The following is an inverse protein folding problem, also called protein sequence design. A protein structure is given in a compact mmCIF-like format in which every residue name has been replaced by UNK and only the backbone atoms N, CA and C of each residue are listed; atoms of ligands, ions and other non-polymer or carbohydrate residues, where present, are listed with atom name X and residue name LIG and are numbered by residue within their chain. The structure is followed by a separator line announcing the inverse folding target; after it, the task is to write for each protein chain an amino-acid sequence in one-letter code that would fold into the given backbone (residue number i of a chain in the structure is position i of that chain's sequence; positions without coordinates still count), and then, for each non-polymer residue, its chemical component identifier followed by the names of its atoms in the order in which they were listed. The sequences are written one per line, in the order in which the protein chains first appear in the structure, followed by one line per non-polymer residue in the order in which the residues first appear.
data_IF_747221163606
#
_entry.id   IF_747221163606
#
_cell.length_a   1.000
_cell.length_b   1.000
_cell.length_c   1.000
_cell.angle_alpha   90.00
_cell.angle_beta   90.00
_cell.angle_gamma   90.00
#
_symmetry.space_group_name_H-M   'P 1'
#
loop_
_entity.id
_entity.type
_entity.pdbx_description
1 polymer ?
#
# COMPACT_ATOMS: atom_id res chain seq x y z
N UNK A 1 -8.12 17.99 -10.42
CA UNK A 1 -7.77 17.86 -8.72
C UNK A 1 -7.70 17.25 -8.17
N UNK A 2 -6.70 16.40 -7.66
CA UNK A 2 -6.90 15.28 -6.73
C UNK A 2 -7.02 16.08 -5.54
N UNK A 3 -7.68 15.41 -4.45
CA UNK A 3 -7.56 15.55 -3.08
C UNK A 3 -6.05 15.38 -2.81
N UNK A 4 -5.78 16.55 -2.34
CA UNK A 4 -4.07 16.23 -1.41
C UNK A 4 -4.10 15.36 -0.08
N UNK A 5 -5.66 15.19 0.92
CA UNK A 5 -5.41 14.31 1.46
C UNK A 5 -6.94 13.20 1.60
N UNK A 6 -6.07 11.80 1.56
CA UNK A 6 -6.96 10.24 0.90
C UNK A 6 -7.62 9.99 2.62
N UNK A 7 -9.10 9.65 2.58
CA UNK A 7 -9.49 8.70 3.58
C UNK A 7 -8.78 6.99 3.20
N UNK A 8 -9.25 6.70 4.95
CA UNK A 8 -8.68 5.03 5.00
C UNK A 8 -9.83 4.16 3.89
N UNK A 9 -10.86 5.05 3.02
CA UNK A 9 -11.41 4.15 2.05
C UNK A 9 -10.70 4.80 0.97
N UNK A 10 -10.76 5.78 0.78
CA UNK A 10 -9.88 6.16 -0.60
C UNK A 10 -8.45 5.48 -1.20
N UNK A 11 -7.71 5.37 -0.18
CA UNK A 11 -6.51 4.34 0.08
C UNK A 11 -7.11 2.97 -0.18
N UNK A 12 -8.43 2.29 0.14
CA UNK A 12 -8.01 1.18 0.15
C UNK A 12 -8.90 0.71 -1.26
N UNK A 13 -9.64 1.79 -1.85
CA UNK A 13 -9.95 1.38 -3.09
C UNK A 13 -8.76 2.14 -3.81
N UNK A 14 -7.88 2.85 -4.06
CA UNK A 14 -6.30 2.67 -4.78
C UNK A 14 -5.97 1.50 -4.59
N UNK A 15 -5.47 0.81 -3.71
CA UNK A 15 -4.43 -0.19 -3.28
C UNK A 15 -5.66 -1.55 -3.84
N UNK A 16 -6.83 -1.36 -3.94
CA UNK A 16 -7.83 -2.37 -4.39
C UNK A 16 -7.78 -3.25 -3.09
N UNK A 17 -7.89 -2.81 -2.24
CA UNK A 17 -7.69 -3.90 -0.63
C UNK A 17 -9.04 -3.44 0.66
N UNK A 18 -8.86 -4.12 1.66
CA UNK A 18 -10.12 -3.85 2.43
C UNK A 18 -9.72 -2.79 3.21
N UNK A 19 -10.90 -1.88 3.86
CA UNK A 19 -10.93 -0.96 4.49
C UNK A 19 -9.79 -1.02 6.14
N UNK A 20 -9.99 -2.62 6.34
CA UNK A 20 -8.87 -2.95 7.56
C UNK A 20 -7.43 -3.54 7.57
N UNK A 21 -7.70 -3.51 5.92
CA UNK A 21 -6.17 -3.36 5.93
C UNK A 21 -5.63 -2.13 5.55
N UNK A 22 -6.36 -1.18 4.92
CA UNK A 22 -5.77 -0.25 4.83
C UNK A 22 -5.35 0.58 6.11
N UNK A 23 -6.01 0.51 7.12
CA UNK A 23 -5.92 0.67 8.47
C UNK A 23 -5.01 0.59 9.09
N UNK A 24 -4.31 -0.75 8.87
CA UNK A 24 -3.19 -1.32 9.86
C UNK A 24 -2.30 -1.33 8.95
N UNK A 25 -2.21 -0.49 7.53
CA UNK A 25 -0.75 0.16 7.05
C UNK A 25 -0.65 1.19 7.88
N UNK A 26 -1.37 1.72 8.29
CA UNK A 26 -1.20 3.10 8.85
C UNK A 26 -0.82 3.09 10.27
N UNK A 27 -1.76 2.06 10.78
CA UNK A 27 -1.54 1.57 12.18
C UNK A 27 -0.29 1.08 12.62
N UNK A 28 0.92 0.44 11.59
CA UNK A 28 2.05 -0.22 11.73
C UNK A 28 2.90 0.69 10.92
N UNK A 29 2.45 2.42 10.58
CA UNK A 29 3.29 3.03 10.25
C UNK A 29 4.04 2.83 8.97
N UNK A 30 3.63 1.51 7.78
CA UNK A 30 3.94 1.35 6.93
C UNK A 30 3.39 2.69 5.93
N UNK A 31 2.02 2.72 6.12
CA UNK A 31 1.76 4.32 5.30
C UNK A 31 1.41 5.50 6.35
N UNK A 32 1.81 6.40 6.11
CA UNK A 32 2.28 7.53 6.78
C UNK A 32 0.87 8.41 6.47
N UNK A 33 0.27 8.35 7.70
CA UNK A 33 -1.08 9.25 7.79
C UNK A 33 -0.62 9.89 8.70
N UNK A 34 -1.57 11.53 8.97
CA UNK A 34 -2.02 12.74 9.99
C UNK A 34 -3.55 12.19 10.96
N UNK A 35 -3.90 11.89 11.96
CA UNK A 35 -4.89 11.96 12.78
C UNK A 35 -5.25 13.33 12.88
N UNK A 36 -6.73 13.92 11.93
CA UNK A 36 -6.92 14.99 11.97
C UNK A 36 -8.59 15.08 12.64
N UNK A 37 -8.45 15.97 13.23
CA UNK A 37 -9.64 16.42 14.47
C UNK A 37 -9.83 15.56 15.88
N UNK A 38 -10.81 16.09 16.41
CA UNK A 38 -10.61 15.51 17.83
C UNK A 38 -11.97 13.64 17.55
N UNK A 39 -12.11 13.13 16.42
CA UNK A 39 -12.89 12.56 16.42
C UNK A 39 -12.05 10.99 15.34
N UNK A 40 -10.85 11.53 15.65
CA UNK A 40 -9.31 10.77 15.09
C UNK A 40 -9.94 9.85 13.69
N UNK A 41 -9.89 10.97 12.73
CA UNK A 41 -10.34 10.45 11.45
C UNK A 41 -8.55 10.18 10.68
N UNK A 42 -8.05 9.20 10.13
CA UNK A 42 -6.80 9.27 9.71
C UNK A 42 -7.44 10.20 8.24
N UNK A 43 -6.31 10.98 7.63
CA UNK A 43 -5.51 11.50 6.14
C UNK A 43 -4.51 11.06 6.03
N UNK A 44 -4.52 10.04 4.41
CA UNK A 44 -2.98 9.95 4.05
C UNK A 44 -3.17 11.25 3.39
N UNK A 45 -1.55 11.46 3.14
CA UNK A 45 -1.56 12.52 1.73
C UNK A 45 -1.20 11.49 0.25
N UNK A 46 -2.13 12.09 -0.51
CA UNK A 46 -1.65 11.43 -1.91
C UNK A 46 -0.13 11.66 -2.03
N UNK A 47 0.35 12.15 -2.13
CA UNK A 47 2.09 11.81 -2.20
C UNK A 47 3.06 10.47 -1.74
N UNK A 48 2.67 10.53 0.22
CA UNK A 48 2.69 9.41 0.64
C UNK A 48 2.46 8.47 0.42
N UNK A 49 1.20 8.23 0.00
CA UNK A 49 0.30 6.81 -1.07
C UNK A 49 0.88 6.19 -2.34
N UNK A 50 1.65 7.48 -3.27
CA UNK A 50 2.31 7.25 -4.06
C UNK A 50 4.08 6.90 -4.09
N UNK A 51 3.99 7.29 -2.84
CA UNK A 51 5.91 6.84 -2.42
C UNK A 51 5.41 5.84 -1.75
N UNK A 52 4.57 5.08 -1.29
CA UNK A 52 4.27 3.69 -0.66
C UNK A 52 4.25 2.71 -2.04
N UNK A 53 3.16 3.11 -2.47
CA UNK A 53 2.83 2.50 -4.23
C UNK A 53 4.35 2.15 -4.86
N UNK A 54 5.39 2.86 -4.73
CA UNK A 54 6.82 3.08 -5.32
C UNK A 54 7.70 2.19 -4.74
N UNK A 55 7.32 2.67 -3.28
CA UNK A 55 8.63 1.25 -2.62
C UNK A 55 8.31 -0.01 -2.43
N UNK A 56 6.84 -0.28 -2.51
CA UNK A 56 6.49 -1.78 -2.83
C UNK A 56 6.68 -2.27 -4.30
N UNK A 57 6.77 -1.14 -5.07
CA UNK A 57 7.14 -2.23 -6.53
C UNK A 57 8.75 -2.25 -6.52
N UNK A 58 9.45 -1.33 -6.00
CA UNK A 58 11.10 -1.62 -5.68
C UNK A 58 11.08 -3.29 -5.19
N UNK A 59 10.25 -3.17 -4.26
CA UNK A 59 10.64 -4.38 -2.93
C UNK A 59 10.60 -5.33 -4.15
N UNK A 60 9.13 -5.56 -4.55
CA UNK A 60 9.13 -6.71 -5.44
C UNK A 60 9.99 -6.77 -6.31
N UNK A 61 10.05 -6.15 -7.11
CA UNK A 61 11.03 -5.96 -8.25
C UNK A 61 12.39 -6.67 -7.47
N UNK A 62 13.11 -5.95 -6.46
CA UNK A 62 14.06 -6.71 -6.03
C UNK A 62 14.09 -8.20 -5.43
N UNK A 63 12.78 -8.52 -4.59
CA UNK A 63 12.26 -9.55 -4.53
C UNK A 63 12.59 -10.59 -6.36
N UNK A 64 11.26 -10.37 -6.93
CA UNK A 64 11.63 -11.03 -8.45
C UNK A 64 12.79 -11.32 -8.85
N UNK A 65 14.15 -10.07 -8.88
CA UNK A 65 15.33 -10.14 -9.08
C UNK A 65 16.08 -11.18 -8.36
N UNK A 66 15.91 -11.17 -7.08
CA UNK A 66 16.84 -12.08 -6.02
C UNK A 66 16.04 -13.65 -5.82
N UNK A 67 15.20 -14.12 -6.49
CA UNK A 67 13.95 -14.98 -6.14
C UNK A 67 13.76 -15.34 -7.50
N UNK A 68 14.91 -14.97 -8.98
CA UNK A 68 14.20 -15.58 -10.00
C UNK A 68 12.87 -17.01 -10.23
N UNK A 69 11.74 -16.90 -10.29
CA UNK A 69 11.27 -17.80 -10.07
C UNK A 69 12.07 -19.06 -10.40
N UNK A 70 12.37 -19.95 -9.86
CA UNK A 70 13.05 -21.33 -10.17
C UNK A 70 11.82 -22.18 -9.96
N UNK A 71 11.60 -22.15 -11.19
CA UNK A 71 11.30 -23.61 -11.89
C UNK A 71 9.99 -24.66 -11.49
N UNK A 72 9.08 -24.41 -11.62
CA UNK A 72 7.67 -25.44 -11.61
C UNK A 72 6.69 -25.31 -12.19
N UNK A 73 6.93 -25.22 -13.40
CA UNK A 73 6.43 -25.46 -15.06
C UNK A 73 6.71 -26.45 -15.77
N UNK A 74 7.39 -27.77 -15.02
CA UNK A 74 8.04 -28.63 -15.46
C UNK A 74 7.86 -29.99 -14.81
N UNK A 75 7.01 -30.62 -15.40
CA UNK A 75 6.32 -31.98 -15.47
C UNK A 75 5.47 -32.88 -14.43
N UNK A 76 4.54 -33.14 -15.00
CA UNK A 76 4.25 -34.28 -14.69
C UNK A 76 2.24 -34.11 -14.41
N UNK A 77 1.44 -34.64 -14.93
CA UNK A 77 1.83 -35.58 -15.72
C UNK A 77 0.14 -35.85 -16.49
#
# INVERSE_FOLDING_TARGET
MAPRFLTLADVAETLSISASQAYALVRNGELPAIKVGGRGQWRVETAELEAYITRMYAETADFVRTHPLGREDATGS
#
